data_IF_386148721022
#
_entry.id   IF_386148721022
#
_cell.length_a   1.000
_cell.length_b   1.000
_cell.length_c   1.000
_cell.angle_alpha   90.00
_cell.angle_beta   90.00
_cell.angle_gamma   90.00
#
_symmetry.space_group_name_H-M   'P 1'
#
loop_
_entity.id
_entity.type
_entity.pdbx_description
1 polymer ?
#
# COMPACT_ATOMS: atom_id res chain seq x y z
N UNK A 1 16.86 17.28 1.89
CA UNK A 1 16.05 17.23 1.06
C UNK A 1 15.40 18.52 1.54
N UNK A 2 14.99 19.94 0.53
CA UNK A 2 14.80 21.40 1.24
C UNK A 2 13.02 21.08 1.68
N UNK A 3 12.37 21.94 2.63
CA UNK A 3 11.32 21.84 2.81
C UNK A 3 10.22 22.77 2.23
N UNK A 4 8.98 22.09 2.54
CA UNK A 4 7.41 22.61 1.94
C UNK A 4 6.70 21.10 1.38
N UNK A 5 6.32 20.45 2.30
CA UNK A 5 5.04 20.49 2.20
C UNK A 5 4.16 19.93 3.55
N UNK A 6 4.98 19.19 4.70
CA UNK A 6 4.53 18.88 5.82
C UNK A 6 4.17 19.67 6.74
N UNK A 7 3.36 20.26 6.88
CA UNK A 7 3.04 21.25 7.81
C UNK A 7 2.90 20.16 9.57
N UNK A 8 3.56 20.88 10.60
CA UNK A 8 3.80 20.25 11.93
C UNK A 8 2.83 20.95 13.20
N UNK A 9 2.13 19.91 13.55
CA UNK A 9 1.52 20.53 14.59
C UNK A 9 1.77 20.02 16.41
N UNK A 10 3.29 18.81 16.51
CA UNK A 10 3.73 18.61 17.39
C UNK A 10 4.77 18.17 17.53
N UNK A 11 5.78 19.02 18.11
CA UNK A 11 7.12 18.84 18.57
C UNK A 11 7.63 17.39 18.45
N UNK A 12 8.24 18.08 16.89
CA UNK A 12 9.56 17.48 16.34
C UNK A 12 10.77 18.61 16.00
N UNK A 13 11.77 18.84 17.08
CA UNK A 13 12.46 19.83 17.11
C UNK A 13 13.84 19.26 16.17
N UNK A 14 13.77 17.92 15.89
CA UNK A 14 15.16 17.83 15.32
C UNK A 14 15.13 18.10 13.41
N UNK A 15 14.30 18.41 13.08
CA UNK A 15 14.51 18.92 11.28
C UNK A 15 15.29 20.25 11.33
N UNK A 16 15.92 20.45 11.92
CA UNK A 16 17.01 21.97 11.23
C UNK A 16 17.84 21.32 10.94
N UNK A 17 17.99 21.69 9.63
CA UNK A 17 18.87 22.00 8.30
C UNK A 17 19.68 21.55 8.32
N UNK A 18 20.38 21.94 9.11
CA UNK A 18 21.96 21.54 10.22
C UNK A 18 22.28 20.38 10.25
N UNK A 19 21.69 19.06 10.62
CA UNK A 19 21.48 17.76 10.56
C UNK A 19 21.41 17.11 9.79
N UNK A 20 22.22 15.84 9.64
CA UNK A 20 22.28 14.86 8.67
C UNK A 20 21.01 14.44 8.91
N UNK A 21 20.52 14.03 7.77
CA UNK A 21 19.09 13.25 7.61
C UNK A 21 19.04 11.76 8.31
N UNK A 22 19.52 11.15 8.41
CA UNK A 22 20.07 9.83 9.40
C UNK A 22 20.23 10.46 10.78
N UNK A 23 19.88 11.20 10.76
CA UNK A 23 19.52 11.73 12.85
C UNK A 23 18.19 12.28 13.02
N UNK A 24 17.16 12.37 12.09
CA UNK A 24 16.54 12.74 11.98
C UNK A 24 14.69 11.70 12.50
N UNK A 25 14.25 12.52 13.23
CA UNK A 25 13.10 11.47 14.00
C UNK A 25 12.62 10.42 13.02
N UNK A 26 12.31 9.00 12.99
CA UNK A 26 11.79 8.12 12.03
C UNK A 26 12.51 7.34 10.91
N UNK A 27 13.76 8.17 11.20
CA UNK A 27 15.14 7.83 9.93
C UNK A 27 16.22 7.12 10.48
N UNK A 28 16.25 5.58 9.75
CA UNK A 28 16.98 4.95 9.68
C UNK A 28 18.07 4.82 8.58
N UNK A 29 19.48 5.09 9.08
CA UNK A 29 20.20 4.61 7.68
C UNK A 29 20.92 3.66 7.76
N UNK A 30 21.48 3.48 6.60
CA UNK A 30 22.43 2.06 6.25
C UNK A 30 23.83 2.53 5.34
N UNK A 31 25.11 2.34 5.64
CA UNK A 31 25.87 3.55 5.15
C UNK A 31 25.77 4.74 4.07
N UNK A 32 25.33 5.94 5.49
CA UNK A 32 24.77 7.19 5.42
C UNK A 32 23.48 7.09 4.03
N UNK A 33 22.51 6.07 3.78
CA UNK A 33 21.90 6.14 2.70
C UNK A 33 20.66 5.53 3.68
N UNK A 34 19.21 6.16 3.88
CA UNK A 34 18.48 6.17 4.01
C UNK A 34 17.11 5.04 3.92
N UNK A 35 17.36 4.00 4.49
CA UNK A 35 16.92 2.84 4.58
C UNK A 35 15.41 2.78 4.95
N UNK A 36 15.13 3.04 6.34
CA UNK A 36 13.72 3.48 6.81
C UNK A 36 13.02 4.56 7.11
N UNK A 37 12.29 5.14 6.42
CA UNK A 37 11.15 6.17 6.85
C UNK A 37 9.80 5.60 7.29
N UNK A 38 9.92 6.18 8.84
CA UNK A 38 8.99 5.50 9.56
C UNK A 38 7.81 6.68 10.29
N UNK A 39 6.51 7.35 9.97
CA UNK A 39 6.34 8.45 10.59
C UNK A 39 5.07 8.48 10.74
N UNK A 40 4.55 7.07 11.65
CA UNK A 40 3.18 7.06 11.75
C UNK A 40 2.55 7.47 12.75
N UNK A 41 1.57 7.74 12.75
CA UNK A 41 0.95 8.32 14.20
C UNK A 41 1.26 9.79 14.57
N UNK A 42 1.99 10.76 14.16
CA UNK A 42 2.49 12.06 14.13
C UNK A 42 1.49 13.47 13.59
N UNK A 43 0.53 13.05 13.30
CA UNK A 43 -0.42 13.90 12.66
C UNK A 43 0.11 14.72 11.61
N UNK A 44 1.13 13.98 10.73
CA UNK A 44 1.65 14.51 9.18
C UNK A 44 0.60 14.52 8.48
N UNK A 45 0.57 16.30 7.64
CA UNK A 45 -0.68 16.21 6.90
C UNK A 45 0.10 17.07 5.57
N UNK A 46 -0.36 17.29 4.52
CA UNK A 46 0.01 17.20 3.11
C UNK A 46 0.55 16.02 2.37
N UNK A 47 1.06 16.47 1.22
CA UNK A 47 1.12 15.38 -0.10
C UNK A 47 2.57 14.53 -0.10
N UNK A 48 3.01 13.51 -0.29
CA UNK A 48 4.07 12.89 -0.10
C UNK A 48 4.87 13.03 -1.77
N UNK A 49 5.80 14.18 -1.52
CA UNK A 49 6.11 14.41 -2.11
C UNK A 49 7.35 13.63 -3.51
N UNK A 50 7.57 14.60 -4.92
CA UNK A 50 7.96 13.67 -5.84
C UNK A 50 9.89 13.27 -5.24
N UNK A 51 10.35 14.19 -4.42
CA UNK A 51 11.38 13.94 -3.66
C UNK A 51 11.62 12.90 -2.94
N UNK A 52 10.58 11.66 -2.79
CA UNK A 52 10.69 10.44 -1.99
C UNK A 52 11.11 9.51 -3.04
N UNK A 53 11.23 9.65 -3.98
CA UNK A 53 11.91 8.66 -5.47
C UNK A 53 13.31 9.02 -5.38
N UNK A 54 14.10 10.45 -4.81
CA UNK A 54 15.35 10.18 -4.62
C UNK A 54 15.89 8.98 -3.48
N UNK A 55 15.24 8.72 -2.50
CA UNK A 55 15.47 7.18 -1.65
C UNK A 55 15.54 5.79 -1.92
N UNK A 56 16.49 5.58 -2.78
CA UNK A 56 16.38 4.23 -3.98
C UNK A 56 16.69 3.69 -3.01
N UNK A 57 17.56 3.70 -2.34
CA UNK A 57 17.89 2.45 -0.74
C UNK A 57 16.69 2.17 0.19
N UNK A 58 15.86 3.07 -0.15
CA UNK A 58 14.46 2.84 0.63
C UNK A 58 14.12 1.64 0.84
N UNK A 59 13.71 0.64 1.94
CA UNK A 59 13.68 -0.44 2.29
C UNK A 59 12.12 -0.38 3.39
N UNK A 60 11.95 0.24 3.72
CA UNK A 60 10.24 0.27 4.62
C UNK A 60 10.38 2.11 4.29
N UNK A 61 8.87 2.16 4.04
CA UNK A 61 8.01 3.69 3.78
C UNK A 61 6.70 3.02 4.80
N UNK A 62 6.77 4.15 5.91
CA UNK A 62 5.51 4.18 6.50
C UNK A 62 4.96 5.54 7.58
N UNK A 63 3.64 5.38 6.66
CA UNK A 63 3.02 6.74 6.63
C UNK A 63 1.64 6.60 7.60
N UNK A 64 1.77 5.62 8.33
CA UNK A 64 0.19 4.54 8.69
C UNK A 64 -0.25 5.79 9.47
N UNK A 65 -1.77 6.05 9.81
CA UNK A 65 -2.69 6.96 10.77
C UNK A 65 -1.94 8.25 10.67
N UNK A 66 -2.49 8.71 9.76
CA UNK A 66 -1.96 10.64 9.53
C UNK A 66 -2.84 10.94 8.93
N UNK A 67 -3.12 12.34 8.38
CA UNK A 67 -3.57 13.04 7.46
C UNK A 67 -2.62 13.17 6.14
N UNK A 68 -1.97 12.63 5.28
CA UNK A 68 -1.74 13.14 4.12
C UNK A 68 -2.51 12.38 3.29
N UNK A 69 -2.18 13.42 2.37
CA UNK A 69 -3.26 13.52 1.53
C UNK A 69 -2.56 13.16 -0.14
N UNK A 70 -3.56 14.22 -0.95
CA UNK A 70 -3.24 14.22 -2.58
C UNK A 70 -3.20 12.41 -3.23
N UNK A 71 -2.09 12.49 -4.31
CA UNK A 71 -2.21 10.81 -4.84
C UNK A 71 -0.56 10.41 -4.57
N UNK A 72 -0.81 9.21 -4.90
CA UNK A 72 0.54 8.62 -4.10
C UNK A 72 1.29 8.67 -6.01
N UNK A 73 2.53 9.33 -5.66
CA UNK A 73 3.49 10.33 -6.77
C UNK A 73 3.76 8.50 -7.63
N UNK A 74 3.67 9.18 -8.82
CA UNK A 74 4.57 7.78 -9.78
C UNK A 74 6.11 7.28 -9.39
N UNK A 75 6.56 8.56 -9.35
CA UNK A 75 8.40 8.24 -8.63
C UNK A 75 7.97 7.40 -7.73
N UNK A 76 7.20 6.66 -6.90
CA UNK A 76 7.16 5.38 -6.04
C UNK A 76 7.94 4.46 -6.60
N UNK A 77 7.75 4.01 -7.83
CA UNK A 77 8.16 2.90 -8.53
C UNK A 77 10.10 3.17 -8.70
N UNK A 78 10.21 4.29 -8.55
CA UNK A 78 11.84 4.71 -8.60
C UNK A 78 12.20 4.11 -7.39
N UNK A 79 11.68 3.53 -6.29
CA UNK A 79 11.88 2.96 -5.36
C UNK A 79 12.46 1.36 -5.29
N UNK A 80 13.75 1.29 -5.97
CA UNK A 80 13.33 -0.14 -6.21
C UNK A 80 13.76 -1.36 -4.84
N UNK A 81 14.63 -0.93 -3.92
CA UNK A 81 14.70 -1.61 -2.63
C UNK A 81 13.33 -1.46 -2.04
N UNK A 82 12.61 -1.32 -2.02
CA UNK A 82 11.70 -0.68 -1.11
C UNK A 82 10.70 -2.52 -0.62
N UNK A 83 10.63 -2.72 0.12
CA UNK A 83 10.00 -4.07 0.19
C UNK A 83 8.49 -4.41 1.64
N UNK A 84 8.50 -2.69 2.12
CA UNK A 84 7.68 -2.44 3.16
C UNK A 84 6.98 -0.95 2.82
N UNK A 85 5.55 -1.21 2.60
CA UNK A 85 4.76 0.40 1.94
C UNK A 85 3.70 0.24 3.14
N UNK A 86 3.27 1.23 3.83
CA UNK A 86 2.42 1.32 4.41
C UNK A 86 1.62 2.40 4.86
N UNK A 87 0.63 3.19 4.18
CA UNK A 87 0.10 4.57 4.11
C UNK A 87 -1.26 4.36 4.44
N UNK A 88 -1.99 3.28 5.83
CA UNK A 88 -3.13 3.01 6.10
C UNK A 88 -3.62 4.61 6.74
N UNK A 89 -4.80 4.19 6.91
CA UNK A 89 -5.43 5.41 7.72
C UNK A 89 -4.96 6.70 6.84
N UNK A 90 -4.95 7.05 5.96
CA UNK A 90 -4.72 8.57 5.45
C UNK A 90 -5.99 9.21 4.55
N UNK A 91 -5.51 10.22 4.29
CA UNK A 91 -6.55 11.31 2.70
C UNK A 91 -6.00 11.00 1.60
N UNK A 92 -5.30 9.94 1.51
CA UNK A 92 -4.89 9.52 -0.03
C UNK A 92 -5.96 9.31 -0.57
N UNK A 93 -5.83 10.01 -1.89
CA UNK A 93 -6.50 9.58 -3.14
C UNK A 93 -6.18 9.39 -4.86
N UNK A 94 -7.19 9.49 -5.84
CA UNK A 94 -7.07 8.89 -7.08
C UNK A 94 -6.25 7.57 -7.47
N UNK A 95 -6.14 7.07 -8.22
CA UNK A 95 -5.81 5.74 -8.37
C UNK A 95 -4.44 5.48 -7.99
N UNK A 96 -4.36 4.18 -7.91
CA UNK A 96 -3.21 3.04 -7.56
C UNK A 96 -2.26 3.64 -8.72
N UNK A 97 -1.23 4.37 -8.87
CA UNK A 97 -0.37 4.45 -9.79
C UNK A 97 0.11 3.33 -10.59
N UNK A 98 -0.06 3.06 -11.62
CA UNK A 98 0.77 2.21 -12.12
C UNK A 98 2.74 1.58 -11.99
N UNK A 99 3.28 2.69 -11.39
CA UNK A 99 4.39 2.72 -11.43
C UNK A 99 4.72 1.77 -10.18
N UNK A 100 3.78 1.74 -9.37
CA UNK A 100 4.05 0.86 -7.54
C UNK A 100 3.76 -0.61 -8.04
N UNK A 101 3.28 -0.95 -8.86
CA UNK A 101 3.47 -2.35 -9.44
C UNK A 101 4.51 -2.87 -9.97
N UNK A 102 5.72 -2.32 -10.28
CA UNK A 102 6.86 -2.47 -10.62
C UNK A 102 7.83 -2.42 -9.79
N UNK A 103 7.62 -2.31 -7.94
CA UNK A 103 8.14 -2.99 -7.00
C UNK A 103 8.21 -4.44 -6.55
N UNK A 104 8.96 -4.99 -7.39
CA UNK A 104 9.64 -6.38 -7.10
C UNK A 104 10.06 -6.98 -5.99
N UNK A 105 10.48 -5.82 -5.40
CA UNK A 105 11.14 -6.43 -3.82
C UNK A 105 9.80 -6.31 -3.11
N UNK A 106 8.48 -5.45 -3.27
CA UNK A 106 7.91 -5.55 -2.04
C UNK A 106 7.12 -6.36 -1.74
N UNK A 107 6.96 -6.74 -0.55
CA UNK A 107 6.83 -7.88 -0.07
C UNK A 107 5.12 -7.54 1.33
N UNK A 108 5.23 -6.19 1.75
CA UNK A 108 3.93 -5.71 2.70
C UNK A 108 3.72 -4.29 1.80
N UNK A 109 2.25 -4.73 1.25
CA UNK A 109 1.47 -3.27 1.02
C UNK A 109 0.23 -3.09 1.71
N UNK A 110 0.07 -1.93 2.05
CA UNK A 110 -0.87 -1.93 2.83
C UNK A 110 -1.30 -0.06 3.03
N UNK A 111 -2.52 -0.41 2.27
CA UNK A 111 -3.29 1.45 1.72
C UNK A 111 -4.30 1.85 2.33
N UNK A 112 -4.93 0.93 3.37
CA UNK A 112 -6.06 0.77 4.32
C UNK A 112 -6.94 2.09 4.36
N UNK A 113 -8.25 1.99 4.30
CA UNK A 113 -8.69 3.30 4.85
C UNK A 113 -8.04 4.70 4.22
N UNK A 114 -8.53 4.83 2.49
CA UNK A 114 -7.91 5.55 1.88
C UNK A 114 -9.47 6.11 0.80
N UNK A 115 -8.90 7.13 0.43
CA UNK A 115 -9.92 7.58 -0.88
C UNK A 115 -9.56 7.06 -2.45
N UNK A 116 -8.64 6.35 -2.96
CA UNK A 116 -8.54 5.75 -3.77
C UNK A 116 -8.83 5.79 -4.83
N UNK A 117 -10.04 4.73 -5.25
CA UNK A 117 -11.17 5.14 -6.38
C UNK A 117 -10.11 4.51 -7.60
N UNK A 118 -10.88 4.41 -8.71
CA UNK A 118 -10.35 3.69 -10.14
C UNK A 118 -10.48 2.37 -9.90
N UNK A 119 -10.05 1.22 -10.32
CA UNK A 119 -9.58 0.11 -10.60
C UNK A 119 -8.05 -0.57 -9.86
N UNK A 120 -8.15 -1.97 -9.65
CA UNK A 120 -7.02 -2.76 -9.58
C UNK A 120 -6.64 -3.07 -10.73
N UNK A 121 -5.24 -2.55 -10.91
CA UNK A 121 -4.56 -3.19 -12.40
C UNK A 121 -3.97 -4.48 -12.52
N UNK A 122 -4.52 -5.17 -14.41
CA UNK A 122 -3.80 -6.15 -14.32
C UNK A 122 -2.09 -6.39 -14.36
N UNK A 123 -1.55 -5.36 -13.57
CA UNK A 123 -0.03 -4.98 -13.38
C UNK A 123 -0.40 -5.75 -12.17
N UNK A 124 -0.89 -5.89 -10.67
CA UNK A 124 -1.14 -6.16 -9.80
C UNK A 124 -0.12 -7.72 -9.56
N UNK A 125 0.15 -8.31 -10.72
CA UNK A 125 0.76 -9.47 -11.00
C UNK A 125 2.13 -9.57 -11.18
N UNK A 126 2.52 -8.37 -11.30
CA UNK A 126 3.92 -7.76 -11.47
C UNK A 126 4.87 -7.75 -10.11
N UNK A 127 4.00 -7.69 -8.94
CA UNK A 127 4.06 -7.37 -7.44
C UNK A 127 4.80 -8.87 -7.10
N UNK A 128 6.21 -9.66 -7.98
CA UNK A 128 6.49 -11.17 -7.54
C UNK A 128 6.84 -11.01 -6.29
N UNK A 129 6.98 -10.51 -5.18
CA UNK A 129 7.33 -10.98 -3.64
C UNK A 129 6.42 -10.73 -2.55
N UNK A 130 5.40 -10.03 -3.00
CA UNK A 130 4.06 -9.85 -2.53
C UNK A 130 3.68 -10.79 -1.53
N UNK A 131 3.61 -10.72 -0.18
CA UNK A 131 3.41 -11.70 0.76
C UNK A 131 1.69 -10.84 1.72
N UNK A 132 1.38 -9.63 1.35
CA UNK A 132 0.73 -9.04 2.56
C UNK A 132 0.46 -7.96 1.59
N UNK A 133 -1.13 -7.91 0.91
CA UNK A 133 -1.82 -7.09 -0.13
C UNK A 133 -2.75 -6.86 0.59
N UNK A 134 -2.91 -5.61 1.16
CA UNK A 134 -4.51 -4.99 2.11
C UNK A 134 -4.41 -3.74 1.39
N UNK A 135 -5.92 -3.96 0.44
CA UNK A 135 -6.50 -2.80 -0.11
C UNK A 135 -8.15 -2.35 0.63
N UNK A 136 -8.11 -2.79 1.77
CA UNK A 136 -9.81 -2.52 2.63
C UNK A 136 -9.76 -1.00 2.50
N UNK A 137 -11.14 -0.96 2.34
CA UNK A 137 -11.70 0.51 2.49
C UNK A 137 -10.95 1.69 1.64
N UNK A 138 -10.81 1.49 0.46
CA UNK A 138 -9.97 2.45 -0.46
C UNK A 138 -10.99 2.98 -1.60
N UNK A 139 -12.29 2.74 -1.57
CA UNK A 139 -13.18 3.70 -2.31
C UNK A 139 -12.96 2.80 -3.96
N UNK A 140 -12.18 1.65 -3.87
CA UNK A 140 -12.00 0.98 -5.53
C UNK A 140 -13.28 0.08 -6.04
N UNK A 141 -13.07 0.32 -7.52
CA UNK A 141 -14.29 -0.07 -7.81
C UNK A 141 -13.76 -1.51 -9.20
N UNK A 142 -14.57 -1.94 -10.03
CA UNK A 142 -14.38 -3.06 -11.11
C UNK A 142 -14.29 -3.76 -10.38
N UNK A 143 -13.24 -4.99 -11.12
CA UNK A 143 -13.37 -6.44 -10.70
C UNK A 143 -12.20 -6.67 -10.22
N UNK A 144 -11.60 -7.95 -9.39
CA UNK A 144 -10.55 -8.26 -8.87
C UNK A 144 -9.71 -8.88 -10.19
N UNK A 145 -8.68 -8.32 -11.26
CA UNK A 145 -7.89 -8.80 -11.88
C UNK A 145 -7.15 -10.40 -11.70
N UNK A 146 -7.41 -11.38 -12.97
CA UNK A 146 -7.03 -12.70 -13.09
C UNK A 146 -5.45 -12.93 -12.50
N UNK A 147 -4.71 -11.40 -12.97
CA UNK A 147 -3.47 -11.58 -12.81
C UNK A 147 -3.00 -11.88 -11.15
N UNK A 148 -4.10 -11.48 -10.38
CA UNK A 148 -3.80 -11.31 -8.57
C UNK A 148 -3.22 -12.95 -8.70
N UNK A 149 -3.47 -13.88 -9.36
CA UNK A 149 -3.00 -15.28 -9.23
C UNK A 149 -1.51 -15.43 -9.51
N UNK A 150 -0.72 -14.40 -10.03
CA UNK A 150 0.74 -14.82 -10.42
C UNK A 150 1.14 -14.28 -8.81
N UNK A 151 0.58 -13.91 -7.76
CA UNK A 151 0.79 -13.43 -6.46
C UNK A 151 1.44 -14.70 -6.11
N UNK A 152 2.94 -16.09 -6.23
CA UNK A 152 2.87 -17.10 -5.41
C UNK A 152 3.09 -16.97 -4.22
N UNK A 153 3.84 -15.30 -3.91
CA UNK A 153 4.03 -15.53 -2.21
C UNK A 153 3.24 -14.80 -1.23
N UNK A 154 1.95 -14.64 -2.17
CA UNK A 154 0.66 -14.04 -1.24
C UNK A 154 0.33 -15.40 0.02
N UNK A 155 0.03 -14.30 1.10
CA UNK A 155 0.02 -14.89 2.11
C UNK A 155 -1.49 -14.59 2.48
N UNK A 156 -1.54 -13.31 2.23
CA UNK A 156 -2.98 -12.49 3.20
C UNK A 156 -3.36 -11.53 1.82
N UNK A 157 -4.56 -11.40 1.79
CA UNK A 157 -5.41 -10.94 0.66
C UNK A 157 -6.47 -10.07 1.38
N UNK A 158 -6.53 -8.59 1.54
CA UNK A 158 -7.75 -8.02 1.87
C UNK A 158 -8.66 -7.01 0.96
N UNK A 159 -9.80 -7.14 0.49
CA UNK A 159 -10.30 -6.44 -0.47
C UNK A 159 -11.34 -5.92 -0.38
N UNK A 160 -11.92 -6.37 0.84
CA UNK A 160 -13.52 -5.96 1.60
C UNK A 160 -13.64 -4.51 1.48
N UNK A 161 -14.55 -3.73 1.95
CA UNK A 161 -15.08 -2.58 1.82
C UNK A 161 -14.99 -1.78 0.95
N UNK A 162 -14.76 -2.17 -0.52
CA UNK A 162 -14.71 -1.56 -1.49
C UNK A 162 -16.23 -1.57 -2.36
N UNK A 163 -15.89 -0.73 -3.59
CA UNK A 163 -17.10 -0.67 -4.72
C UNK A 163 -16.38 -2.15 -5.31
N UNK A 164 -16.13 -2.79 -5.53
CA UNK A 164 -15.70 -4.48 -6.27
C UNK A 164 -16.94 -4.65 -6.46
N UNK A 165 -16.99 -5.75 -7.83
CA UNK A 165 -18.12 -6.00 -8.17
C UNK A 165 -17.43 -7.40 -8.92
N UNK A 166 -18.16 -8.76 -8.82
CA UNK A 166 -17.95 -9.57 -10.09
C UNK A 166 -17.56 -10.90 -9.05
N UNK A 167 -16.78 -11.57 -9.98
CA UNK A 167 -15.81 -13.22 -9.05
C UNK A 167 -14.74 -13.11 -8.70
N UNK A 168 -14.59 -13.47 -7.71
CA UNK A 168 -13.01 -13.53 -7.23
C UNK A 168 -12.09 -14.79 -8.00
N UNK A 169 -11.10 -14.95 -8.48
CA UNK A 169 -10.88 -15.40 -9.98
C UNK A 169 -10.58 -16.62 -9.26
N UNK A 170 -10.87 -17.79 -9.66
CA UNK A 170 -10.73 -19.53 -9.15
C UNK A 170 -9.38 -19.76 -9.34
N UNK A 171 -8.70 -18.96 -9.56
CA UNK A 171 -7.39 -19.36 -9.63
C UNK A 171 -6.49 -18.90 -8.75
N UNK A 172 -7.05 -17.64 -7.56
CA UNK A 172 -7.08 -17.30 -6.04
C UNK A 172 -6.79 -18.09 -5.09
N UNK A 173 -8.05 -19.16 -5.64
CA UNK A 173 -8.37 -20.15 -4.52
C UNK A 173 -7.54 -21.81 -4.52
N UNK A 174 -6.90 -21.26 -5.93
CA UNK A 174 -6.02 -22.80 -6.22
C UNK A 174 -4.60 -22.52 -5.22
N UNK A 175 -4.13 -20.84 -5.22
CA UNK A 175 -3.37 -20.65 -4.31
C UNK A 175 -3.36 -20.95 -2.70
N UNK A 176 -4.95 -20.30 -2.05
CA UNK A 176 -4.81 -20.65 -1.31
C UNK A 176 -4.53 -22.56 -1.00
N UNK A 177 -5.22 -23.25 -1.79
CA UNK A 177 -5.11 -24.70 -1.84
C UNK A 177 -3.74 -25.09 -1.84
N UNK A 178 -3.11 -24.99 -2.80
CA UNK A 178 -1.80 -25.25 -3.08
C UNK A 178 -0.73 -24.45 -2.74
N UNK A 179 -0.85 -22.99 -2.14
CA UNK A 179 0.26 -22.37 -2.65
C UNK A 179 0.45 -21.37 -0.71
N UNK A 180 1.20 -20.22 -0.63
CA UNK A 180 0.82 -19.78 0.55
C UNK A 180 -0.40 -18.90 0.99
N UNK A 181 -1.13 -18.74 0.12
CA UNK A 181 -2.44 -17.84 0.68
C UNK A 181 -3.35 -18.33 2.08
N UNK A 182 -3.24 -17.84 2.60
CA UNK A 182 -3.65 -18.54 3.95
C UNK A 182 -5.29 -17.61 4.32
N UNK A 183 -4.94 -16.43 3.63
CA UNK A 183 -5.89 -15.60 4.56
C UNK A 183 -6.64 -14.44 3.29
N UNK A 184 -8.03 -14.55 3.06
CA UNK A 184 -8.95 -14.11 2.12
C UNK A 184 -10.62 -13.11 2.66
N UNK A 185 -9.83 -11.73 2.59
CA UNK A 185 -11.63 -10.70 3.29
C UNK A 185 -12.28 -9.96 1.98
N UNK A 186 -12.92 -10.06 1.77
CA UNK A 186 -14.23 -9.83 0.51
C UNK A 186 -15.30 -8.93 0.78
N UNK A 187 -15.78 -8.78 -0.01
CA UNK A 187 -17.62 -8.15 0.40
C UNK A 187 -18.37 -9.25 -0.45
N UNK A 188 -18.16 -10.34 -0.14
CA UNK A 188 -18.73 -11.88 -0.05
C UNK A 188 -20.11 -12.07 0.42
N UNK A 189 -20.46 -11.45 1.56
CA UNK A 189 -21.79 -11.81 1.88
C UNK A 189 -23.23 -10.53 1.24
N UNK A 190 -24.24 -10.94 1.40
CA UNK A 190 -25.33 -10.18 0.29
C UNK A 190 -26.38 -10.87 -0.18
N UNK A 191 -27.24 -10.49 -0.96
CA UNK A 191 -28.03 -11.57 -1.56
C UNK A 191 -28.44 -10.39 -3.33
N UNK A 192 -28.05 -10.46 -3.95
CA UNK A 192 -26.69 -11.16 -4.35
C UNK A 192 -25.33 -10.32 -3.56
N UNK A 193 -24.10 -11.08 -3.64
CA UNK A 193 -22.95 -10.30 -3.11
C UNK A 193 -22.32 -9.30 -4.00
N UNK A 194 -21.58 -8.32 -3.20
CA UNK A 194 -20.63 -7.94 -4.41
C UNK A 194 -20.08 -8.50 -5.26
N UNK A 195 -19.51 -9.11 -4.28
CA UNK A 195 -18.03 -10.40 -5.23
C UNK A 195 -18.24 -11.55 -4.72
N UNK A 196 -19.03 -12.64 -5.45
CA UNK A 196 -18.76 -14.14 -5.70
C UNK A 196 -17.44 -14.25 -5.33
N UNK A 197 -17.27 -15.01 -3.73
CA UNK A 197 -15.85 -15.75 -3.36
C UNK A 197 -16.35 -16.97 -2.61
N UNK A 198 -15.78 -18.26 -2.93
CA UNK A 198 -16.23 -19.60 -2.66
C UNK A 198 -15.07 -19.89 -1.38
N UNK A 199 -13.80 -19.46 -1.65
CA UNK A 199 -12.56 -20.03 -0.54
C UNK A 199 -12.44 -18.67 0.40
N UNK A 200 -13.25 -17.50 0.26
CA UNK A 200 -12.78 -16.53 1.25
C UNK A 200 -12.79 -16.90 2.89
N UNK A 201 -12.22 -16.52 3.62
CA UNK A 201 -12.05 -16.95 5.19
C UNK A 201 -12.96 -15.77 5.78
N UNK A 202 -13.13 -14.70 5.61
CA UNK A 202 -13.93 -13.26 5.96
C UNK A 202 -14.82 -13.05 4.57
N UNK A 203 -16.02 -13.27 5.09
CA UNK A 203 -16.98 -12.44 4.35
C UNK A 203 -17.70 -10.88 4.95
N UNK A 204 -17.34 -9.65 4.61
CA UNK A 204 -17.99 -8.65 4.76
C UNK A 204 -19.60 -8.30 4.58
N UNK A 205 -20.58 -8.16 5.43
CA UNK A 205 -21.75 -7.46 4.47
C UNK A 205 -21.43 -6.22 3.96
N UNK A 206 -22.84 -5.32 3.44
CA UNK A 206 -22.87 -3.98 2.95
C UNK A 206 -23.06 -3.26 4.21
#
# INVERSE_FOLDING_TARGET
>A
MGGGLWERTKTLDNYRIATPECSWYGVDCENSAVTNLTLSGINMSGSIPNEIGKLTSLKRLNFESNSVSGQIPDVIGMLSALEYLDLDRNLLTGPIPESLYSLQNLVWLDIDNNQFGGTISEKIGELSSIEILSLWNCNLSGTIPEEISKLEFLQDLSVDGNNLLGTLPQSICDLKTFGNLVYIASDCNGDPPKVVCTCCDECYPQ
#
